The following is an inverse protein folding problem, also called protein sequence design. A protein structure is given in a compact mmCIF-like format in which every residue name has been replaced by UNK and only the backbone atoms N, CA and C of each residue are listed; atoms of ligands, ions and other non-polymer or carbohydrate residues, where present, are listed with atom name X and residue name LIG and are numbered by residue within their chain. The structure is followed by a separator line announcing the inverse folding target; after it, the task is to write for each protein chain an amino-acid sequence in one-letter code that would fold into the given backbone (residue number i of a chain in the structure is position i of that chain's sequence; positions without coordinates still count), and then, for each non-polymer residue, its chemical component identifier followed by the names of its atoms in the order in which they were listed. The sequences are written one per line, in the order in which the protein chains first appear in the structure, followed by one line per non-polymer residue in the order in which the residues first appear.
data_IF_875278112240
#
_entry.id   IF_875278112240
#
_cell.length_a   1.000
_cell.length_b   1.000
_cell.length_c   1.000
_cell.angle_alpha   90.00
_cell.angle_beta   90.00
_cell.angle_gamma   90.00
#
_symmetry.space_group_name_H-M   'P 1'
#
loop_
_entity.id
_entity.type
_entity.pdbx_description
1 polymer ?
#
# COMPACT_ATOMS: atom_id res chain seq x y z
N UNK A 1 -10.78 64.73 -0.10
CA UNK A 1 -11.86 63.80 0.12
C UNK A 1 -12.24 62.89 -1.41
N UNK A 2 -12.10 62.35 -1.97
CA UNK A 2 -12.34 60.34 -0.57
C UNK A 2 -11.38 59.28 -1.02
N UNK A 3 -10.64 58.92 -0.16
CA UNK A 3 -9.56 57.25 0.09
C UNK A 3 -11.00 56.32 -0.55
N UNK A 4 -10.59 55.45 -2.05
CA UNK A 4 -11.01 54.03 -1.42
C UNK A 4 -10.45 53.06 -1.71
N UNK A 5 -9.55 53.05 -1.00
CA UNK A 5 -9.14 51.52 -0.46
C UNK A 5 -10.33 50.44 -0.73
N UNK A 6 -10.02 49.17 -2.05
CA UNK A 6 -10.80 48.09 -2.01
C UNK A 6 -9.17 46.77 -2.01
N UNK A 7 -8.98 47.05 -0.75
CA UNK A 7 -8.61 45.49 -0.29
C UNK A 7 -8.57 44.22 0.02
N UNK A 8 -9.18 43.53 -1.29
CA UNK A 8 -9.46 42.52 -0.79
C UNK A 8 -10.18 41.65 -2.34
N UNK A 9 -9.62 40.48 -2.70
CA UNK A 9 -8.61 39.21 -1.96
C UNK A 9 -7.85 38.59 -2.41
N UNK A 10 -6.82 38.03 -2.04
CA UNK A 10 -6.07 37.14 -2.08
C UNK A 10 -6.02 36.20 -3.74
N UNK A 11 -4.94 36.37 -4.46
CA UNK A 11 -4.68 34.80 -5.03
C UNK A 11 -4.62 33.51 -4.33
N UNK A 12 -5.04 32.75 -4.87
CA UNK A 12 -5.11 31.45 -4.54
C UNK A 12 -4.86 30.77 -5.99
N UNK A 13 -2.92 30.73 -5.81
CA UNK A 13 -2.32 30.18 -6.10
C UNK A 13 -2.43 28.59 -5.25
N UNK A 14 -3.10 27.47 -5.85
CA UNK A 14 -3.01 26.29 -5.32
C UNK A 14 -3.04 25.12 -6.44
N UNK A 15 -1.76 25.03 -6.64
CA UNK A 15 -1.04 23.82 -7.60
C UNK A 15 -1.93 22.31 -7.51
N UNK A 16 -2.38 22.66 -8.80
CA UNK A 16 -2.40 20.88 -9.24
C UNK A 16 -1.55 19.92 -8.75
N UNK A 17 -0.94 19.55 -7.83
CA UNK A 17 -0.09 18.32 -7.94
C UNK A 17 -0.32 17.49 -8.40
N UNK A 18 -0.35 17.21 -9.63
CA UNK A 18 -0.69 16.07 -10.28
C UNK A 18 -0.28 14.62 -9.29
N UNK A 19 -1.56 14.32 -8.70
CA UNK A 19 -1.13 12.90 -8.01
C UNK A 19 -0.64 11.99 -9.17
N UNK A 20 0.44 12.17 -9.77
CA UNK A 20 1.41 11.39 -11.01
C UNK A 20 2.04 10.47 -9.15
N UNK A 21 0.90 9.09 -8.80
CA UNK A 21 1.46 8.15 -8.13
C UNK A 21 2.70 7.50 -8.72
N UNK A 22 3.89 8.18 -8.25
CA UNK A 22 5.57 7.66 -8.83
C UNK A 22 5.06 6.56 -7.77
N UNK A 23 4.91 5.30 -8.79
CA UNK A 23 5.00 4.01 -9.36
C UNK A 23 5.94 3.93 -9.47
N UNK A 24 6.91 3.55 -9.11
CA UNK A 24 8.76 3.66 -9.91
C UNK A 24 8.08 2.26 -10.42
N UNK A 25 9.18 2.32 -12.15
CA UNK A 25 8.87 0.99 -12.74
C UNK A 25 9.19 -0.33 -11.62
N UNK A 26 7.32 -1.01 -11.83
CA UNK A 26 7.76 -2.59 -11.50
C UNK A 26 8.94 -3.14 -11.15
N UNK A 27 9.46 -3.02 -9.92
CA UNK A 27 10.68 -3.85 -9.82
C UNK A 27 10.72 -5.17 -10.44
N UNK A 28 11.54 -6.20 -11.50
CA UNK A 28 11.65 -7.12 -12.00
C UNK A 28 12.50 -8.26 -10.90
N UNK A 29 11.72 -8.68 -10.17
CA UNK A 29 11.99 -9.29 -8.95
C UNK A 29 12.74 -10.80 -9.31
N UNK A 30 12.48 -12.01 -10.11
CA UNK A 30 13.16 -12.34 -10.82
C UNK A 30 14.59 -12.22 -10.67
N UNK A 31 14.77 -10.86 -11.74
CA UNK A 31 15.73 -10.46 -12.22
C UNK A 31 16.79 -9.50 -11.06
N UNK A 32 15.65 -8.94 -9.76
CA UNK A 32 17.01 -8.54 -8.57
C UNK A 32 17.10 -9.09 -7.92
N UNK A 33 16.55 -10.13 -7.20
CA UNK A 33 16.80 -11.32 -6.36
C UNK A 33 17.92 -12.38 -7.03
N UNK A 34 18.30 -12.34 -8.33
CA UNK A 34 19.30 -13.18 -9.38
C UNK A 34 20.96 -12.30 -9.24
N UNK A 35 20.28 -11.28 -9.73
CA UNK A 35 21.41 -10.12 -9.37
C UNK A 35 21.73 -9.60 -8.28
N UNK A 36 21.56 -9.58 -7.41
CA UNK A 36 21.90 -8.97 -5.98
C UNK A 36 23.10 -9.47 -5.54
N UNK A 37 24.07 -8.07 -5.26
CA UNK A 37 25.36 -9.09 -5.05
C UNK A 37 25.73 -7.91 -3.87
N UNK A 38 25.80 -6.64 -3.74
CA UNK A 38 25.88 -5.55 -2.78
C UNK A 38 25.13 -5.40 -1.95
N UNK A 39 25.30 -4.89 -0.15
CA UNK A 39 24.72 -4.05 0.35
C UNK A 39 23.26 -3.54 0.10
N UNK A 40 23.80 -2.48 -1.27
CA UNK A 40 23.15 -1.73 -1.90
C UNK A 40 21.70 -2.58 -2.30
N UNK A 41 22.23 -3.46 -2.89
CA UNK A 41 21.23 -4.71 -3.58
C UNK A 41 20.22 -5.16 -2.50
N UNK A 42 20.67 -5.59 -1.70
CA UNK A 42 20.02 -6.23 -0.71
C UNK A 42 18.63 -5.13 0.19
N UNK A 43 19.39 -3.96 0.74
CA UNK A 43 18.66 -3.45 1.56
C UNK A 43 17.25 -2.53 0.13
N UNK A 44 17.94 -2.83 -1.80
CA UNK A 44 16.51 -2.22 -1.93
C UNK A 44 15.53 -3.59 -2.39
N UNK A 45 15.94 -4.81 -2.40
CA UNK A 45 14.94 -5.47 -2.30
C UNK A 45 13.83 -5.68 -0.84
N UNK A 46 15.24 -5.30 0.03
CA UNK A 46 14.41 -5.02 1.76
C UNK A 46 12.80 -4.14 1.48
N UNK A 47 13.60 -3.23 1.09
CA UNK A 47 12.41 -1.70 0.67
C UNK A 47 11.73 -2.50 -0.07
N UNK A 48 11.35 -2.83 -0.70
CA UNK A 48 10.58 -3.04 -2.34
C UNK A 48 9.48 -4.28 -1.32
N UNK A 49 10.15 -5.69 -0.43
CA UNK A 49 9.47 -6.90 0.02
C UNK A 49 8.12 -5.74 1.32
N UNK A 50 8.92 -5.00 2.04
CA UNK A 50 8.62 -4.12 3.09
C UNK A 50 6.96 -3.07 2.40
N UNK A 51 7.57 -2.08 1.29
CA UNK A 51 6.35 -1.85 0.63
C UNK A 51 5.63 -2.47 0.44
N UNK A 52 5.76 -3.85 -0.01
CA UNK A 52 4.47 -4.69 -0.61
C UNK A 52 3.93 -5.45 0.27
N UNK A 53 4.35 -5.71 1.83
CA UNK A 53 3.93 -6.03 3.22
C UNK A 53 2.87 -4.82 3.30
N UNK A 54 3.38 -3.45 3.30
CA UNK A 54 2.51 -2.64 3.76
C UNK A 54 1.21 -2.27 2.39
N UNK A 55 1.33 -2.38 1.22
CA UNK A 55 0.41 -2.57 0.27
C UNK A 55 -0.78 -3.93 0.69
N UNK A 56 -0.50 -4.91 0.74
CA UNK A 56 -0.85 -5.98 1.30
C UNK A 56 -1.64 -6.16 3.18
N UNK A 57 -1.16 -4.65 3.63
CA UNK A 57 -1.82 -4.64 5.29
C UNK A 57 -3.21 -3.42 4.59
N UNK A 58 -2.96 -2.69 3.44
CA UNK A 58 -3.47 -1.62 3.47
C UNK A 58 -5.04 -2.65 2.52
N UNK A 59 -4.71 -3.88 2.10
CA UNK A 59 -5.86 -4.47 1.31
C UNK A 59 -6.45 -5.55 2.70
N UNK A 60 -5.99 -5.67 3.51
CA UNK A 60 -6.06 -6.62 5.19
C UNK A 60 -7.39 -5.36 5.47
N UNK A 61 -7.48 -4.28 5.39
CA UNK A 61 -7.63 -3.05 6.39
C UNK A 61 -9.47 -2.27 5.59
N UNK A 62 -9.22 -2.23 4.08
CA UNK A 62 -10.15 -2.00 3.25
C UNK A 62 -11.25 -3.64 3.49
N UNK A 63 -10.53 -4.67 3.70
CA UNK A 63 -11.45 -6.27 3.31
C UNK A 63 -12.35 -6.15 4.45
N UNK A 64 -11.52 -6.00 5.60
CA UNK A 64 -12.14 -6.01 6.88
C UNK A 64 -13.21 -4.64 7.31
N UNK A 65 -13.37 -3.72 6.65
CA UNK A 65 -14.73 -2.69 6.72
C UNK A 65 -15.64 -3.05 5.87
N UNK A 66 -15.09 -4.02 4.26
CA UNK A 66 -16.07 -4.44 3.73
C UNK A 66 -16.78 -5.89 4.62
N UNK A 67 -15.94 -6.08 5.17
CA UNK A 67 -16.49 -7.67 5.79
C UNK A 67 -17.93 -7.28 6.94
N UNK A 68 -16.99 -5.89 7.72
CA UNK A 68 -18.26 -5.24 8.67
C UNK A 68 -19.30 -5.02 8.30
N UNK A 69 -19.34 -4.13 7.36
CA UNK A 69 -20.77 -3.98 6.07
C UNK A 69 -21.48 -4.68 5.71
N UNK A 70 -20.59 -6.23 5.53
CA UNK A 70 -21.74 -6.98 4.70
C UNK A 70 -22.94 -8.07 6.04
N UNK A 71 -21.57 -7.52 7.70
CA UNK A 71 -22.16 -8.19 8.31
C UNK A 71 -23.30 -7.29 9.44
N UNK A 72 -23.12 -5.80 9.05
CA UNK A 72 -23.90 -4.78 9.81
C UNK A 72 -25.38 -4.88 9.01
N UNK A 73 -24.71 -4.91 7.75
CA UNK A 73 -26.52 -4.99 6.64
C UNK A 73 -26.90 -5.64 5.51
N UNK A 74 -26.92 -7.22 6.61
CA UNK A 74 -26.79 -8.25 5.15
C UNK A 74 -28.28 -7.75 4.79
N UNK A 75 -29.34 -7.26 4.96
CA UNK A 75 -30.23 -7.00 3.91
C UNK A 75 -30.40 -6.17 2.88
N UNK A 76 -29.12 -5.37 2.57
CA UNK A 76 -28.69 -4.76 0.90
C UNK A 76 -27.93 -5.82 0.13
N UNK A 77 -27.60 -7.24 0.94
CA UNK A 77 -27.75 -7.97 -0.33
C UNK A 77 -27.70 -9.70 0.08
N UNK A 78 -29.27 -9.66 -0.14
CA UNK A 78 -30.09 -10.55 0.13
C UNK A 78 -29.81 -11.71 -0.72
N UNK A 79 -29.27 -12.04 -1.83
CA UNK A 79 -28.74 -13.40 -2.30
C UNK A 79 -27.07 -13.43 -2.47
N UNK A 80 -26.48 -12.95 -1.52
CA UNK A 80 -25.10 -12.73 -1.87
C UNK A 80 -24.39 -12.63 -0.41
N UNK A 81 -24.62 -11.73 0.38
CA UNK A 81 -24.35 -12.07 1.78
C UNK A 81 -23.16 -12.83 2.05
N UNK A 82 -23.86 -13.81 2.37
CA UNK A 82 -22.96 -15.21 2.79
C UNK A 82 -21.92 -14.99 1.62
N UNK A 83 -21.82 -15.50 0.72
CA UNK A 83 -20.63 -15.60 -0.60
C UNK A 83 -19.59 -14.42 -0.13
N UNK A 84 -20.22 -13.11 -0.23
CA UNK A 84 -19.54 -11.95 -0.26
C UNK A 84 -18.49 -11.86 1.46
N UNK A 85 -19.57 -12.26 2.42
CA UNK A 85 -18.53 -12.35 3.86
C UNK A 85 -17.75 -13.51 3.74
N UNK A 86 -17.76 -14.60 2.75
CA UNK A 86 -16.50 -15.37 2.73
C UNK A 86 -15.47 -15.04 2.41
N UNK A 87 -15.72 -14.99 0.96
CA UNK A 87 -14.85 -14.08 0.23
C UNK A 87 -13.95 -13.27 1.28
N UNK A 88 -14.42 -12.17 1.43
CA UNK A 88 -13.64 -11.05 2.50
C UNK A 88 -12.83 -12.05 3.21
N UNK A 89 -13.16 -12.60 3.91
CA UNK A 89 -12.50 -13.71 5.13
C UNK A 89 -11.21 -14.25 4.80
N UNK A 90 -11.74 -14.84 2.91
CA UNK A 90 -10.50 -15.99 2.73
C UNK A 90 -9.76 -14.45 2.17
N UNK A 91 -9.86 -13.07 1.49
CA UNK A 91 -9.20 -12.09 1.16
C UNK A 91 -8.09 -11.98 2.46
N UNK A 92 -8.61 -11.35 3.17
CA UNK A 92 -8.16 -10.72 4.65
C UNK A 92 -7.10 -11.82 4.94
N UNK A 93 -7.14 -13.06 5.19
CA UNK A 93 -6.74 -14.23 5.01
C UNK A 93 -5.49 -14.78 4.50
N UNK A 94 -5.70 -14.30 3.27
CA UNK A 94 -4.64 -14.29 2.05
C UNK A 94 -3.93 -12.97 2.09
N UNK A 95 -3.86 -12.12 2.21
CA UNK A 95 -3.28 -10.90 2.52
C UNK A 95 -2.51 -11.02 3.70
N UNK A 96 -2.77 -11.33 4.86
CA UNK A 96 -2.47 -11.53 5.94
C UNK A 96 -0.72 -12.33 6.03
N UNK A 97 -1.24 -13.53 5.00
CA UNK A 97 -0.46 -14.52 5.03
C UNK A 97 0.86 -13.88 3.96
N UNK A 98 0.57 -12.95 2.91
CA UNK A 98 1.50 -12.23 2.24
C UNK A 98 2.18 -10.83 2.87
N UNK A 99 1.41 -10.58 3.72
CA UNK A 99 2.06 -9.45 5.32
C UNK A 99 3.45 -10.05 5.75
N UNK A 100 3.32 -11.79 6.21
CA UNK A 100 4.13 -12.30 7.25
C UNK A 100 4.93 -12.26 5.99
N UNK A 101 4.60 -12.69 4.57
CA UNK A 101 5.72 -13.52 3.68
C UNK A 101 6.67 -12.56 3.30
N UNK A 102 6.33 -11.25 3.09
CA UNK A 102 6.87 -10.71 2.43
C UNK A 102 7.99 -9.67 3.54
N UNK A 103 7.36 -9.57 4.64
CA UNK A 103 8.27 -9.09 5.97
C UNK A 103 9.47 -10.11 6.09
N UNK A 104 8.75 -11.44 6.72
CA UNK A 104 10.22 -12.79 6.27
C UNK A 104 11.06 -12.41 4.90
N UNK A 105 10.95 -11.90 4.19
CA UNK A 105 11.73 -11.92 3.24
C UNK A 105 12.49 -10.33 2.93
N UNK A 106 11.97 -8.95 3.50
CA UNK A 106 12.69 -8.01 4.27
C UNK A 106 13.63 -8.76 4.85
N UNK A 107 13.51 -8.94 6.14
CA UNK A 107 14.07 -9.37 7.17
C UNK A 107 15.41 -10.14 6.43
N UNK A 108 15.19 -11.34 5.85
CA UNK A 108 16.02 -11.92 5.16
C UNK A 108 17.34 -11.16 4.37
N UNK A 109 16.62 -10.16 3.61
CA UNK A 109 17.49 -9.00 2.74
C UNK A 109 18.49 -8.46 3.70
N UNK A 110 17.45 -7.91 4.38
CA UNK A 110 19.01 -6.86 6.01
C UNK A 110 19.76 -7.68 6.34
N UNK A 111 19.44 -9.16 6.70
CA UNK A 111 20.59 -9.58 6.87
C UNK A 111 21.58 -10.03 6.30
N UNK A 112 21.17 -10.50 5.18
CA UNK A 112 22.33 -10.78 3.40
C UNK A 112 22.94 -9.47 3.77
N UNK A 113 22.34 -7.86 3.56
CA UNK A 113 22.79 -7.00 3.46
C UNK A 113 23.89 -5.91 4.86
N UNK A 114 23.28 -6.77 5.84
CA UNK A 114 24.51 -6.53 6.70
C UNK A 114 25.64 -7.48 6.85
N UNK A 115 25.77 -8.98 5.94
CA UNK A 115 26.80 -9.49 5.80
C UNK A 115 27.56 -9.46 5.05
N UNK A 116 27.31 -8.63 3.89
CA UNK A 116 27.62 -8.42 2.82
C UNK A 116 28.67 -7.14 2.55
N UNK A 117 28.50 -6.24 3.87
CA UNK A 117 29.15 -4.81 4.21
C UNK A 117 30.14 -4.77 4.33
#
# INVERSE_FOLDING_TARGET
MKARIFFSASVILASLISCAQMNPHPMEMTSAVRNAKTSVDHEALAKHYEDVAHEMQLKVEEHKKLLEEYEKHPYYYPKSVQDLQAHCRSLIKSYEQAVEANMSMAKIHHQIADEVK
#
